data_IF_846853496651
#
_entry.id   IF_846853496651
#
_cell.length_a   1.000
_cell.length_b   1.000
_cell.length_c   1.000
_cell.angle_alpha   90.00
_cell.angle_beta   90.00
_cell.angle_gamma   90.00
#
_symmetry.space_group_name_H-M   'P 1'
#
loop_
_entity.id
_entity.type
_entity.pdbx_description
1 polymer ?
#
# COMPACT_ATOMS: atom_id res chain seq x y z
N UNK A 1 4.51 -12.17 -4.57
CA UNK A 1 3.20 -11.44 -4.37
C UNK A 1 2.12 -12.12 -4.09
N UNK A 2 1.95 -13.06 -4.55
CA UNK A 2 1.01 -13.96 -4.31
C UNK A 2 0.48 -14.94 -2.89
N UNK A 3 1.19 -14.96 -1.96
CA UNK A 3 1.22 -15.18 -0.79
C UNK A 3 1.48 -14.43 -0.08
N UNK A 4 1.39 -13.15 -0.04
CA UNK A 4 1.53 -11.99 1.05
C UNK A 4 0.25 -11.40 0.48
N UNK A 5 -0.13 -11.58 -0.48
CA UNK A 5 -1.53 -11.19 -0.65
C UNK A 5 -2.70 -12.01 0.10
N UNK A 6 -2.77 -13.42 -0.42
CA UNK A 6 -3.19 -14.58 0.35
C UNK A 6 -3.51 -14.47 2.08
N UNK A 7 -2.52 -13.89 2.25
CA UNK A 7 -1.89 -14.10 3.80
C UNK A 7 -2.78 -12.74 4.20
N UNK A 8 -2.58 -11.52 3.57
CA UNK A 8 -2.89 -10.01 3.91
C UNK A 8 -4.67 -10.43 3.82
N UNK A 9 -5.45 -11.00 2.76
CA UNK A 9 -6.63 -11.45 2.73
C UNK A 9 -7.09 -11.80 4.15
N UNK A 10 -6.26 -13.03 4.44
CA UNK A 10 -6.99 -14.16 5.30
C UNK A 10 -6.59 -13.25 6.86
N UNK A 11 -5.75 -12.33 7.02
CA UNK A 11 -5.67 -11.68 8.14
C UNK A 11 -6.62 -10.52 8.50
N UNK A 12 -6.88 -9.87 7.67
CA UNK A 12 -7.38 -8.92 7.37
C UNK A 12 -9.28 -9.36 7.47
N UNK A 13 -9.76 -10.98 7.35
CA UNK A 13 -10.99 -11.49 7.68
C UNK A 13 -11.16 -12.09 8.76
N UNK A 14 -10.09 -11.73 9.59
CA UNK A 14 -10.14 -11.89 11.32
C UNK A 14 -10.42 -10.33 11.41
N UNK A 15 -11.36 -10.17 11.89
CA UNK A 15 -11.98 -8.74 12.64
C UNK A 15 -11.61 -8.82 14.29
N UNK A 16 -10.84 -7.99 14.71
CA UNK A 16 -11.36 -7.32 16.16
C UNK A 16 -12.59 -7.28 15.75
N UNK A 17 -13.23 -7.44 16.76
CA UNK A 17 -14.90 -7.53 16.78
C UNK A 17 -15.32 -6.70 16.56
N UNK A 18 -16.23 -5.84 15.40
CA UNK A 18 -16.71 -4.79 14.92
C UNK A 18 -16.16 -4.10 13.40
N UNK A 19 -15.85 -4.81 12.71
CA UNK A 19 -15.18 -4.00 11.55
C UNK A 19 -15.10 -5.22 10.15
N UNK A 20 -16.62 -5.47 9.57
CA UNK A 20 -16.73 -5.87 8.56
C UNK A 20 -16.37 -5.11 7.25
N UNK A 21 -14.77 -5.15 7.03
CA UNK A 21 -14.09 -4.26 6.29
C UNK A 21 -14.62 -5.27 4.72
N UNK A 22 -15.57 -6.20 4.22
CA UNK A 22 -15.44 -6.91 3.41
C UNK A 22 -16.62 -7.22 2.69
N UNK A 23 -17.89 -6.50 2.83
CA UNK A 23 -18.94 -7.12 2.47
C UNK A 23 -19.29 -6.73 1.16
N UNK A 24 -18.08 -5.99 0.43
CA UNK A 24 -18.13 -5.40 -1.18
C UNK A 24 -17.00 -5.28 -1.80
N UNK A 25 -15.77 -5.40 -1.18
CA UNK A 25 -14.87 -5.97 -1.78
C UNK A 25 -14.68 -7.51 -2.92
N UNK A 26 -14.68 -7.88 -4.15
CA UNK A 26 -14.29 -8.78 -4.57
C UNK A 26 -12.96 -8.87 -3.90
N UNK A 27 -12.43 -10.24 -4.51
CA UNK A 27 -10.92 -10.95 -4.10
C UNK A 27 -9.63 -10.11 -5.22
N UNK A 28 -10.57 -10.08 -6.35
CA UNK A 28 -9.96 -9.52 -7.46
C UNK A 28 -9.75 -8.15 -7.67
N UNK A 29 -10.67 -7.62 -7.61
CA UNK A 29 -10.16 -6.75 -6.84
C UNK A 29 -8.90 -5.94 -5.60
N UNK A 30 -9.41 -6.32 -4.44
CA UNK A 30 -7.90 -6.12 -3.75
C UNK A 30 -6.85 -6.85 -4.09
N UNK A 31 -6.71 -8.23 -4.95
CA UNK A 31 -5.24 -8.76 -5.70
C UNK A 31 -4.83 -7.60 -6.55
N UNK A 32 -5.79 -7.01 -7.14
CA UNK A 32 -5.50 -5.99 -8.14
C UNK A 32 -4.87 -5.36 -7.80
N UNK A 33 -5.24 -4.56 -6.64
CA UNK A 33 -4.76 -3.17 -5.92
C UNK A 33 -3.94 -3.49 -5.10
N UNK A 34 -3.52 -4.77 -4.23
CA UNK A 34 -1.92 -5.42 -3.68
C UNK A 34 -1.01 -5.70 -5.07
N UNK A 35 -1.32 -6.43 -5.98
CA UNK A 35 -0.36 -6.19 -7.30
C UNK A 35 0.28 -5.34 -7.46
N UNK A 36 -0.27 -4.07 -7.63
CA UNK A 36 -0.36 -2.74 -8.02
C UNK A 36 0.96 -2.13 -7.20
N UNK A 37 1.29 -2.64 -5.71
CA UNK A 37 2.19 -2.15 -4.66
C UNK A 37 2.62 -2.88 -4.76
N UNK A 38 2.83 -4.60 -4.59
CA UNK A 38 3.71 -5.38 -3.93
C UNK A 38 4.38 -5.66 -5.26
N UNK A 39 4.05 -5.32 -6.86
CA UNK A 39 4.75 -5.18 -7.61
C UNK A 39 6.10 -4.51 -7.93
N UNK A 40 6.33 -3.44 -7.17
CA UNK A 40 7.43 -2.65 -7.09
C UNK A 40 8.27 -3.14 -5.79
N UNK A 41 8.36 -3.94 -4.88
CA UNK A 41 8.54 -4.25 -4.05
C UNK A 41 9.88 -5.41 -4.07
N UNK A 42 11.13 -5.38 -3.43
CA UNK A 42 12.03 -6.22 -3.51
C UNK A 42 11.46 -7.67 -2.89
N UNK A 43 12.47 -8.84 -3.20
CA UNK A 43 12.10 -10.02 -2.69
C UNK A 43 12.50 -10.23 -1.06
N UNK A 44 13.41 -9.25 -0.40
CA UNK A 44 13.75 -9.47 0.47
C UNK A 44 12.38 -8.64 1.29
N UNK A 45 12.17 -7.57 1.08
CA UNK A 45 11.11 -7.12 1.34
C UNK A 45 9.44 -7.54 1.69
N UNK A 46 9.28 -8.69 0.31
CA UNK A 46 7.97 -9.86 0.14
C UNK A 46 8.26 -10.37 1.54
N UNK A 47 9.59 -11.09 1.49
CA UNK A 47 9.67 -12.48 2.56
C UNK A 47 9.59 -11.56 4.15
N UNK A 48 9.93 -10.16 3.90
CA UNK A 48 10.07 -9.61 5.93
C UNK A 48 8.28 -9.50 5.92
N UNK A 49 7.38 -9.28 4.61
CA UNK A 49 6.04 -8.67 4.99
C UNK A 49 5.28 -10.43 5.26
N UNK A 50 5.72 -11.53 4.46
CA UNK A 50 5.39 -12.46 4.50
C UNK A 50 5.34 -13.24 5.93
N UNK A 51 6.99 -13.04 6.50
CA UNK A 51 7.43 -13.42 7.73
C UNK A 51 6.10 -12.67 8.83
N UNK A 52 6.03 -11.18 9.26
CA UNK A 52 5.18 -10.43 9.84
C UNK A 52 3.76 -11.23 9.83
N UNK A 53 2.87 -11.31 8.46
CA UNK A 53 1.66 -11.77 8.28
C UNK A 53 1.94 -13.37 9.23
N UNK A 54 2.67 -14.20 8.82
CA UNK A 54 2.76 -15.34 9.45
C UNK A 54 2.66 -15.19 11.07
N UNK A 55 3.37 -14.33 11.59
CA UNK A 55 3.49 -14.11 13.20
C UNK A 55 1.99 -13.87 13.39
N UNK A 56 1.03 -12.66 12.69
CA UNK A 56 -0.06 -12.15 13.41
C UNK A 56 -0.71 -13.15 13.08
N UNK A 57 -0.89 -14.07 12.13
CA UNK A 57 -2.08 -15.59 11.93
C UNK A 57 -1.87 -16.33 12.37
N UNK A 58 -0.39 -16.88 12.43
CA UNK A 58 0.48 -18.24 13.54
C UNK A 58 -0.04 -18.04 14.93
N UNK A 59 0.55 -16.59 15.59
CA UNK A 59 1.06 -16.27 16.60
C UNK A 59 -0.49 -15.09 17.80
N UNK A 60 -0.62 -14.62 16.52
CA UNK A 60 -1.93 -13.20 17.11
C UNK A 60 -0.83 -12.25 17.79
N UNK A 61 0.63 -12.15 17.01
CA UNK A 61 1.63 -11.32 17.23
C UNK A 61 0.84 -9.62 16.52
N UNK A 62 0.80 -8.47 17.39
CA UNK A 62 0.94 -7.59 16.44
C UNK A 62 2.27 -6.73 17.11
N UNK A 63 2.93 -5.95 15.64
CA UNK A 63 3.98 -5.53 15.98
C UNK A 63 3.87 -4.15 17.14
N UNK A 64 5.39 -4.04 17.82
CA UNK A 64 5.14 -2.85 18.65
C UNK A 64 4.97 -1.73 17.82
N UNK A 65 4.54 -0.78 18.15
CA UNK A 65 4.63 0.96 17.82
C UNK A 65 5.37 1.61 18.69
N UNK A 66 6.51 1.57 18.00
CA UNK A 66 7.90 2.59 18.80
C UNK A 66 8.03 3.38 18.10
N UNK A 67 8.61 4.74 19.02
CA UNK A 67 8.76 6.12 18.14
C UNK A 67 9.94 5.88 17.35
N UNK A 68 10.92 5.09 17.07
CA UNK A 68 11.35 5.07 16.11
C UNK A 68 10.58 4.39 14.76
N UNK A 69 9.30 3.60 14.99
CA UNK A 69 8.73 3.28 13.90
C UNK A 69 7.95 4.37 13.88
N UNK A 70 7.18 5.24 14.53
CA UNK A 70 6.43 6.21 13.88
C UNK A 70 7.27 7.66 13.40
N UNK A 71 8.45 7.63 13.70
CA UNK A 71 9.38 8.73 13.00
C UNK A 71 9.74 8.29 11.74
N UNK A 72 9.69 6.84 11.39
CA UNK A 72 10.09 6.36 9.51
C UNK A 72 9.06 6.35 9.33
N UNK A 73 7.64 6.07 9.75
CA UNK A 73 6.08 6.04 9.07
C UNK A 73 6.04 7.71 8.66
N UNK A 74 6.18 8.55 9.49
CA UNK A 74 6.16 9.56 9.15
C UNK A 74 6.63 10.33 8.33
N UNK A 75 8.04 9.88 7.84
CA UNK A 75 9.36 10.42 6.98
C UNK A 75 8.32 9.65 5.58
N UNK A 76 8.19 8.58 5.54
CA UNK A 76 8.05 7.75 4.35
C UNK A 76 6.76 8.46 3.67
N UNK A 77 5.57 8.02 4.62
CA UNK A 77 4.00 9.32 4.44
C UNK A 77 4.38 10.34 3.89
N UNK A 78 5.45 11.63 4.34
CA UNK A 78 5.06 12.69 3.50
C UNK A 78 6.08 12.63 2.38
N UNK A 79 6.74 11.80 2.23
CA UNK A 79 7.59 11.03 0.48
C UNK A 79 6.05 10.48 -0.37
N UNK A 80 5.51 9.77 -0.06
CA UNK A 80 4.25 9.37 -0.35
C UNK A 80 3.11 10.36 -0.44
N UNK A 81 3.16 11.67 -0.15
CA UNK A 81 2.29 12.51 -0.22
C UNK A 81 2.56 13.36 -1.55
N UNK A 82 3.72 13.91 -1.08
CA UNK A 82 4.70 14.86 -2.29
C UNK A 82 4.39 14.17 -4.03
N UNK A 83 4.44 12.52 -3.54
CA UNK A 83 4.79 11.57 -4.92
C UNK A 83 2.95 11.73 -5.41
N UNK A 84 2.14 12.01 -4.25
CA UNK A 84 0.67 11.91 -4.48
C UNK A 84 0.22 13.29 -5.49
N UNK A 85 1.15 14.34 -5.02
CA UNK A 85 0.82 15.63 -5.45
C UNK A 85 1.53 15.41 -6.56
N UNK A 86 2.41 15.61 -6.66
CA UNK A 86 3.30 15.20 -8.16
C UNK A 86 2.41 14.80 -9.37
N UNK A 87 1.75 13.50 -8.89
CA UNK A 87 0.57 12.60 -9.83
C UNK A 87 -0.30 13.71 -10.06
N UNK A 88 -1.05 13.91 -9.37
CA UNK A 88 -1.93 15.05 -9.25
C UNK A 88 -2.09 16.12 -10.52
N UNK A 89 -0.51 16.87 -10.33
CA UNK A 89 -0.17 17.57 -11.42
C UNK A 89 -0.88 17.49 -13.05
N UNK A 90 -0.01 16.27 -13.42
CA UNK A 90 -0.32 15.73 -14.52
C UNK A 90 -1.29 14.22 -14.55
N UNK A 91 -2.16 13.71 -13.80
CA UNK A 91 -3.06 13.39 -13.52
C UNK A 91 -4.05 13.36 -13.01
N UNK A 92 -4.58 14.25 -12.55
CA UNK A 92 -5.46 14.87 -11.50
C UNK A 92 -6.84 13.46 -10.88
N UNK A 93 -7.39 13.16 -12.10
CA UNK A 93 -8.37 12.19 -11.94
C UNK A 93 -7.67 10.54 -11.17
N UNK A 94 -6.48 10.24 -12.18
CA UNK A 94 -5.40 9.11 -11.45
C UNK A 94 -5.03 9.01 -10.12
N UNK A 95 -4.99 10.28 -9.83
CA UNK A 95 -4.45 10.65 -8.33
C UNK A 95 -5.78 10.56 -7.11
N UNK A 96 -6.50 10.90 -7.99
CA UNK A 96 -8.16 10.99 -7.09
C UNK A 96 -8.13 9.37 -7.00
N UNK A 97 -8.19 8.73 -7.67
CA UNK A 97 -8.50 7.46 -7.74
C UNK A 97 -7.70 6.52 -6.77
N UNK A 98 -6.58 6.91 -6.87
CA UNK A 98 -5.19 6.42 -6.37
C UNK A 98 -5.52 6.54 -4.68
N UNK A 99 -5.77 8.01 -4.20
CA UNK A 99 -6.32 8.21 -2.91
C UNK A 99 -7.32 7.65 -2.83
N UNK A 100 -8.24 7.27 -3.81
CA UNK A 100 -9.61 6.70 -3.00
C UNK A 100 -9.12 4.81 -3.30
N UNK A 101 -8.44 4.56 -3.74
CA UNK A 101 -7.67 3.11 -3.48
C UNK A 101 -7.16 2.81 -2.12
N UNK A 102 -6.55 3.84 -1.64
CA UNK A 102 -6.23 3.68 -0.22
C UNK A 102 -7.20 3.99 0.71
N UNK A 103 -8.20 4.18 0.49
CA UNK A 103 -9.43 4.02 1.71
C UNK A 103 -10.63 3.21 1.69
N UNK A 104 -9.87 2.31 1.25
CA UNK A 104 -10.33 0.40 1.38
C UNK A 104 -10.97 0.41 2.61
N UNK A 105 -11.17 1.06 3.63
CA UNK A 105 -11.56 0.96 5.03
C UNK A 105 -12.29 2.27 5.35
N UNK A 106 -13.93 2.12 5.41
CA UNK A 106 -14.68 3.37 5.96
C UNK A 106 -13.96 3.59 7.18
N UNK A 107 -12.99 3.04 8.05
CA UNK A 107 -13.14 3.42 8.97
C UNK A 107 -11.89 4.57 9.10
N UNK A 108 -11.12 4.62 8.04
CA UNK A 108 -10.28 5.79 7.99
C UNK A 108 -10.94 6.98 7.49
N UNK A 109 -10.34 8.65 8.16
CA UNK A 109 -11.31 9.81 7.52
C UNK A 109 -10.18 9.99 6.11
N UNK A 110 -9.04 9.70 6.51
CA UNK A 110 -7.85 9.74 4.85
C UNK A 110 -7.41 9.35 4.59
N UNK A 111 -6.65 9.07 2.99
CA UNK A 111 -5.49 8.84 2.86
C UNK A 111 -4.51 8.49 3.85
N UNK A 112 -3.83 9.89 4.34
CA UNK A 112 -3.24 9.65 5.49
C UNK A 112 -3.08 8.67 6.18
N UNK A 113 -4.06 8.36 7.36
CA UNK A 113 -4.60 7.77 8.29
C UNK A 113 -4.40 5.87 8.08
N UNK A 114 -5.21 5.77 6.60
CA UNK A 114 -4.74 4.40 6.28
C UNK A 114 -3.48 3.97 5.86
N UNK A 115 -2.43 4.85 5.29
CA UNK A 115 -1.07 4.76 5.00
C UNK A 115 -0.01 4.50 6.22
N UNK A 116 -0.45 5.62 6.82
CA UNK A 116 -0.05 5.36 8.15
C UNK A 116 -0.22 4.16 9.23
N UNK A 117 -1.72 3.46 8.90
CA UNK A 117 -1.71 1.99 9.44
C UNK A 117 -1.20 1.27 9.35
N UNK A 118 -1.04 1.50 7.80
CA UNK A 118 -0.57 -0.15 7.50
C UNK A 118 1.03 -0.04 7.59
N UNK A 119 1.87 1.44 7.49
CA UNK A 119 3.30 1.16 8.04
C UNK A 119 3.30 0.43 9.51
N UNK A 120 2.11 1.28 10.41
CA UNK A 120 2.58 1.24 11.66
C UNK A 120 2.29 -1.00 11.66
N UNK A 121 1.90 -1.22 10.44
CA UNK A 121 1.22 -2.45 10.85
C UNK A 121 2.68 -3.79 10.45
N UNK A 122 3.75 -3.20 9.73
CA UNK A 122 5.24 -3.64 9.78
C UNK A 122 5.84 -3.85 10.68
N UNK A 123 6.24 -4.84 10.93
CA UNK A 123 7.85 -5.05 11.59
C UNK A 123 8.66 -3.97 11.46
N UNK A 124 9.85 -3.55 12.13
CA UNK A 124 10.66 -2.86 12.25
C UNK A 124 11.87 -2.89 11.65
N UNK A 125 12.04 -4.44 11.22
CA UNK A 125 12.46 -4.64 9.92
C UNK A 125 12.37 -4.27 8.21
N UNK A 126 10.53 -4.88 8.24
CA UNK A 126 10.06 -4.62 7.06
C UNK A 126 9.92 -2.83 6.71
N UNK A 127 9.30 -2.45 7.62
CA UNK A 127 9.18 -1.18 7.46
C UNK A 127 10.83 -0.03 7.49
N UNK A 128 11.99 -0.75 8.20
CA UNK A 128 13.16 -0.25 7.66
C UNK A 128 14.03 -0.53 6.31
N UNK A 129 13.42 -1.88 6.15
CA UNK A 129 13.58 -2.48 4.27
C UNK A 129 12.71 -1.30 2.88
N UNK A 130 11.68 -0.96 3.60
CA UNK A 130 10.73 0.02 3.13
C UNK A 130 11.35 0.95 2.97
N UNK A 131 11.43 1.82 4.14
CA UNK A 131 11.96 3.17 4.22
C UNK A 131 13.26 3.19 3.19
N UNK A 132 14.49 2.27 3.39
CA UNK A 132 15.20 2.23 2.28
C UNK A 132 15.00 2.12 1.14
N UNK A 133 14.32 1.47 0.97
CA UNK A 133 13.61 1.34 -0.68
C UNK A 133 12.72 2.94 -1.28
N UNK A 134 12.14 3.46 -0.39
CA UNK A 134 11.75 5.10 -0.31
C UNK A 134 12.79 5.94 -0.75
N UNK A 135 13.34 5.62 -0.03
CA UNK A 135 14.98 6.72 -0.44
C UNK A 135 15.91 6.09 -1.21
N UNK A 136 16.04 5.06 -1.97
CA UNK A 136 16.38 5.10 -3.17
C UNK A 136 15.67 5.19 -4.22
N UNK A 137 14.04 4.97 -4.25
CA UNK A 137 13.15 5.90 -5.19
C UNK A 137 13.56 7.21 -5.50
N UNK A 138 13.60 8.05 -4.40
CA UNK A 138 14.16 9.35 -4.43
C UNK A 138 15.41 9.92 -4.64
N UNK A 139 16.64 8.96 -4.64
CA UNK A 139 18.05 9.22 -5.22
C UNK A 139 17.74 8.70 -6.91
N UNK A 140 16.74 7.62 -7.57
CA UNK A 140 16.46 7.49 -8.85
C UNK A 140 15.70 8.62 -9.54
N UNK A 141 15.19 9.59 -8.79
CA UNK A 141 13.51 10.49 -8.90
C UNK A 141 12.38 10.01 -9.79
N UNK A 142 12.77 8.66 -9.21
CA UNK A 142 11.15 8.04 -9.57
C UNK A 142 9.99 7.97 -8.33
N UNK A 143 8.99 8.45 -8.66
CA UNK A 143 7.83 8.18 -8.38
C UNK A 143 6.89 6.93 -7.60
N UNK A 144 6.76 6.32 -6.21
CA UNK A 144 6.34 4.93 -6.31
C UNK A 144 4.59 4.94 -6.99
N UNK A 145 3.97 6.52 -6.34
CA UNK A 145 2.82 6.83 -6.80
C UNK A 145 2.51 6.48 -8.05
N UNK A 146 2.97 6.76 -9.17
CA UNK A 146 2.40 7.16 -10.64
C UNK A 146 3.19 5.24 -11.26
N UNK A 147 4.48 4.98 -10.72
CA UNK A 147 4.78 3.60 -10.80
C UNK A 147 3.24 2.52 -10.50
N UNK A 148 2.86 2.54 -9.74
CA UNK A 148 1.74 1.92 -8.81
C UNK A 148 0.67 2.19 -9.87
N UNK A 149 0.25 3.43 -10.22
CA UNK A 149 -1.04 3.88 -11.18
C UNK A 149 -0.66 3.27 -12.48
N UNK A 150 0.22 3.02 -12.84
CA UNK A 150 0.92 2.88 -14.13
C UNK A 150 0.37 1.65 -14.46
N UNK A 151 0.65 0.16 -12.94
CA UNK A 151 0.29 -0.77 -13.10
C UNK A 151 -1.36 -1.13 -12.77
N UNK A 152 -1.59 -0.16 -12.18
CA UNK A 152 -3.71 -0.55 -11.89
C UNK A 152 -4.07 -0.06 -13.35
N UNK A 153 -3.41 0.92 -14.34
CA UNK A 153 -3.96 1.38 -15.60
C UNK A 153 -4.03 0.05 -16.70
N UNK A 154 -2.94 -0.40 -16.34
CA UNK A 154 -2.49 -1.95 -17.11
C UNK A 154 -3.42 -2.69 -16.74
N UNK A 155 -3.80 -3.30 -15.32
CA UNK A 155 -4.87 -4.21 -14.68
C UNK A 155 -6.39 -3.75 -15.39
N UNK A 156 -6.61 -2.19 -15.87
CA UNK A 156 -8.06 -1.91 -16.11
C UNK A 156 -7.65 -2.18 -17.67
N UNK A 157 -6.81 -2.42 -18.27
CA UNK A 157 -6.58 -2.53 -19.89
C UNK A 157 -6.79 -1.55 -20.62
N UNK A 158 -6.34 -0.49 -19.80
CA UNK A 158 -5.74 1.08 -20.43
C UNK A 158 -4.91 0.92 -21.28
N UNK A 159 -3.73 0.51 -21.10
CA UNK A 159 -2.79 0.45 -22.19
C UNK A 159 -1.59 1.37 -21.62
N UNK A 160 -2.11 2.66 -21.25
CA UNK A 160 -0.99 3.87 -20.50
C UNK A 160 -1.90 4.43 -19.56
N UNK A 161 -1.15 5.32 -18.75
CA UNK A 161 -1.74 5.98 -17.79
C UNK A 161 -2.19 7.14 -18.56
N UNK A 162 -1.79 7.71 -19.55
CA UNK A 162 -2.26 8.59 -20.72
C UNK A 162 -4.10 8.05 -20.96
N UNK A 163 -4.38 6.95 -21.28
CA UNK A 163 -5.51 6.74 -21.45
C UNK A 163 -6.50 6.25 -20.49
N UNK A 164 -5.70 6.07 -19.13
CA UNK A 164 -6.56 5.67 -18.29
C UNK A 164 -7.46 7.12 -17.28
N UNK A 165 -6.41 8.39 -17.79
CA UNK A 165 -6.89 9.55 -17.51
C UNK A 165 -7.96 10.15 -18.22
N UNK A 166 -7.50 9.75 -19.34
CA UNK A 166 -8.77 10.23 -20.23
C UNK A 166 -10.16 9.35 -19.93
N UNK A 167 -10.45 8.52 -19.36
CA UNK A 167 -11.31 6.84 -19.16
C UNK A 167 -11.93 7.50 -17.89
N UNK A 168 -11.28 7.90 -17.13
CA UNK A 168 -12.09 8.24 -15.81
C UNK A 168 -12.20 9.63 -15.90
#
# INVERSE_FOLDING_TARGET
INEVIGLEWETARNPVEGCNVRDTESFDVFTMSRESIYGSWTTEMLKSRIHDLRMMKDKGWNPEITPVKQEIAEEIMKVWMDWLEELAVRYPKSADFLRGAFLLAEIFASPEECLQAELLSYSEETLDLYGRFIAQLCEEGRNLAEMTMHKLALYCGSGSLDKFEESL
#
